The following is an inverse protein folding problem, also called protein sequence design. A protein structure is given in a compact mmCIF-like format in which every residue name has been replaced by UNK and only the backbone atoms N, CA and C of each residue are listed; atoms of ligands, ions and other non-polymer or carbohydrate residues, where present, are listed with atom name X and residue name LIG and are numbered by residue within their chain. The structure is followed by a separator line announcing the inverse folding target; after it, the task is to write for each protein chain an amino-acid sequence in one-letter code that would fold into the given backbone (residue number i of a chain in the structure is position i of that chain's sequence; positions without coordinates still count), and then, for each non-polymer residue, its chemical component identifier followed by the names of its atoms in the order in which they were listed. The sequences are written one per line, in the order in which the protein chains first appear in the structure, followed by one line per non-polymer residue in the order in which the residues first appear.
data_IF_834092171203
#
_entry.id   IF_834092171203
#
_cell.length_a   1.000
_cell.length_b   1.000
_cell.length_c   1.000
_cell.angle_alpha   90.00
_cell.angle_beta   90.00
_cell.angle_gamma   90.00
#
_symmetry.space_group_name_H-M   'P 1'
#
loop_
_entity.id
_entity.type
_entity.pdbx_description
1 polymer ?
#
# COMPACT_ATOMS: atom_id res chain seq x y z
N UNK A 1 -16.71 21.28 -52.16
CA UNK A 1 -15.95 21.10 -51.21
C UNK A 1 -15.67 20.42 -50.10
N UNK A 2 -17.05 20.51 -49.23
CA UNK A 2 -17.38 19.88 -48.15
C UNK A 2 -17.63 18.63 -48.36
N UNK A 3 -17.43 17.99 -48.67
CA UNK A 3 -17.88 16.49 -48.73
C UNK A 3 -16.91 15.42 -49.00
N UNK A 4 -15.31 16.16 -49.39
CA UNK A 4 -14.12 15.29 -49.39
C UNK A 4 -13.58 15.37 -47.71
N UNK A 5 -13.94 15.99 -46.41
CA UNK A 5 -13.34 15.86 -45.33
C UNK A 5 -13.62 14.51 -44.83
N UNK A 6 -14.95 13.82 -44.91
CA UNK A 6 -15.80 13.46 -44.22
C UNK A 6 -15.35 11.26 -44.75
N UNK A 7 -14.59 11.83 -45.47
CA UNK A 7 -14.06 10.31 -46.23
C UNK A 7 -12.92 10.29 -45.41
N UNK A 8 -11.97 11.00 -44.96
CA UNK A 8 -10.67 10.87 -44.21
C UNK A 8 -10.78 10.43 -42.98
N UNK A 9 -11.83 11.39 -42.02
CA UNK A 9 -11.86 10.52 -40.58
C UNK A 9 -12.35 8.91 -40.50
N UNK A 10 -13.33 9.03 -41.18
CA UNK A 10 -13.57 7.46 -41.45
C UNK A 10 -12.44 6.45 -41.55
N UNK A 11 -11.68 6.43 -41.67
CA UNK A 11 -10.77 5.56 -42.20
C UNK A 11 -9.82 5.47 -41.18
N UNK A 12 -9.68 7.42 -40.95
CA UNK A 12 -8.79 7.12 -39.52
C UNK A 12 -9.44 6.51 -38.19
N UNK A 13 -10.66 6.65 -38.36
CA UNK A 13 -11.61 5.76 -36.84
C UNK A 13 -11.24 4.76 -36.96
N UNK A 14 -11.52 4.30 -38.00
CA UNK A 14 -11.54 2.37 -38.06
C UNK A 14 -9.76 1.94 -37.54
N UNK A 15 -8.92 2.77 -38.16
CA UNK A 15 -7.61 2.05 -37.75
C UNK A 15 -7.18 2.62 -36.05
N UNK A 16 -8.20 3.65 -35.33
CA UNK A 16 -8.02 3.64 -34.27
C UNK A 16 -8.54 2.56 -33.14
N UNK A 17 -10.09 2.76 -33.85
CA UNK A 17 -10.50 1.13 -33.03
C UNK A 17 -9.83 -0.42 -33.03
N UNK A 18 -9.45 -0.40 -34.37
CA UNK A 18 -8.39 -1.79 -34.58
C UNK A 18 -7.77 -1.71 -33.70
N UNK A 19 -6.80 -0.63 -33.23
CA UNK A 19 -5.52 -0.74 -32.32
C UNK A 19 -6.13 -0.96 -30.96
N UNK A 20 -7.25 -0.20 -30.70
CA UNK A 20 -7.87 -0.37 -29.12
C UNK A 20 -8.46 -1.59 -29.15
N UNK A 21 -9.06 -2.44 -29.92
CA UNK A 21 -9.56 -3.91 -29.76
C UNK A 21 -8.84 -4.92 -29.40
N UNK A 22 -7.21 -4.27 -29.85
CA UNK A 22 -6.20 -5.94 -29.99
C UNK A 22 -5.60 -5.69 -28.78
N UNK A 23 -5.26 -4.83 -28.08
CA UNK A 23 -4.68 -4.63 -26.94
C UNK A 23 -5.54 -4.77 -25.58
N UNK A 24 -6.61 -5.64 -26.02
CA UNK A 24 -7.78 -5.80 -24.20
C UNK A 24 -7.53 -7.46 -24.04
N UNK A 25 -6.77 -8.20 -24.77
CA UNK A 25 -6.75 -9.49 -24.71
C UNK A 25 -5.39 -10.39 -24.66
N UNK A 26 -4.55 -9.78 -23.83
CA UNK A 26 -3.61 -11.09 -23.31
C UNK A 26 -2.80 -10.19 -21.77
N UNK A 27 -3.30 -10.98 -20.72
CA UNK A 27 -2.40 -10.74 -19.30
C UNK A 27 -1.19 -11.86 -19.54
N UNK A 28 -0.27 -11.27 -19.85
CA UNK A 28 1.19 -11.79 -19.78
C UNK A 28 1.83 -11.32 -18.91
N UNK A 29 2.25 -11.59 -17.65
CA UNK A 29 3.38 -11.47 -17.02
C UNK A 29 4.47 -10.66 -17.48
N UNK A 30 4.95 -9.28 -17.30
CA UNK A 30 6.45 -8.78 -17.75
C UNK A 30 7.29 -9.02 -16.57
N UNK A 31 8.13 -10.27 -17.34
CA UNK A 31 9.48 -10.64 -17.15
C UNK A 31 10.05 -10.36 -18.68
N UNK A 32 11.10 -9.40 -18.85
CA UNK A 32 11.94 -9.68 -19.91
C UNK A 32 12.66 -7.86 -19.46
N UNK A 33 13.71 -7.86 -18.70
CA UNK A 33 15.23 -8.31 -19.54
C UNK A 33 15.58 -6.84 -20.72
N UNK A 34 15.79 -6.25 -20.25
CA UNK A 34 17.14 -5.68 -20.30
C UNK A 34 18.59 -5.30 -21.18
N UNK A 35 19.15 -6.40 -20.72
CA UNK A 35 20.62 -6.70 -21.73
C UNK A 35 20.64 -5.63 -22.90
N UNK A 36 21.48 -5.01 -22.67
CA UNK A 36 22.30 -3.99 -23.57
C UNK A 36 22.97 -2.90 -23.67
N UNK A 37 24.09 -2.18 -22.99
CA UNK A 37 24.52 -1.74 -23.39
C UNK A 37 26.34 -1.89 -22.45
N UNK A 38 26.77 -2.96 -23.75
CA UNK A 38 28.01 -2.13 -23.99
C UNK A 38 28.31 -1.09 -24.20
N UNK A 39 29.41 -0.65 -23.98
CA UNK A 39 30.28 0.78 -24.58
C UNK A 39 29.80 1.82 -23.19
N UNK A 40 31.09 2.08 -22.27
CA UNK A 40 31.72 3.57 -21.70
C UNK A 40 31.67 2.90 -20.26
N UNK A 41 33.01 2.61 -20.12
CA UNK A 41 33.68 2.49 -19.44
C UNK A 41 34.83 3.98 -19.79
N UNK A 42 34.19 5.26 -19.67
CA UNK A 42 35.23 6.42 -19.60
C UNK A 42 34.72 7.23 -18.41
N UNK A 43 35.58 7.58 -17.74
CA UNK A 43 35.59 8.82 -16.79
C UNK A 43 34.29 9.41 -16.15
N UNK A 44 34.44 9.39 -14.50
CA UNK A 44 33.55 10.12 -13.71
C UNK A 44 34.32 9.50 -12.45
N UNK A 45 35.64 10.31 -12.58
CA UNK A 45 37.03 10.78 -11.80
C UNK A 45 36.29 12.21 -11.79
N UNK A 46 36.02 12.49 -10.55
CA UNK A 46 35.89 13.93 -10.14
C UNK A 46 34.64 14.65 -9.88
N UNK A 47 33.67 13.90 -9.11
CA UNK A 47 32.76 14.61 -8.50
C UNK A 47 33.39 15.31 -6.54
N UNK A 48 33.21 16.67 -6.75
CA UNK A 48 33.65 17.48 -6.05
C UNK A 48 33.19 17.18 -4.50
N UNK A 49 34.15 16.98 -3.78
CA UNK A 49 33.37 16.90 -2.13
C UNK A 49 32.42 17.38 -1.46
N UNK A 50 31.36 17.36 -1.15
CA UNK A 50 30.60 18.07 -0.86
C UNK A 50 31.23 19.26 0.31
N UNK A 51 31.07 20.18 0.68
CA UNK A 51 31.60 20.98 1.74
C UNK A 51 31.01 20.46 3.17
N UNK A 52 31.93 20.42 4.21
CA UNK A 52 31.66 19.89 5.41
C UNK A 52 30.66 20.58 6.35
N UNK A 53 29.44 20.10 6.47
CA UNK A 53 28.43 21.21 7.19
C UNK A 53 29.65 21.26 8.51
N UNK A 54 29.70 23.19 9.09
CA UNK A 54 30.28 23.70 10.24
C UNK A 54 28.88 22.47 11.29
N UNK A 55 29.90 22.04 12.21
CA UNK A 55 29.53 21.62 13.42
C UNK A 55 28.72 22.74 14.20
N UNK A 56 27.38 22.96 14.48
CA UNK A 56 27.22 23.93 15.29
C UNK A 56 27.51 23.60 16.65
N UNK A 57 27.87 24.27 17.34
CA UNK A 57 27.65 24.95 18.80
C UNK A 57 27.09 23.47 19.89
N UNK A 58 27.99 23.67 20.66
CA UNK A 58 27.61 23.73 22.03
C UNK A 58 26.43 23.91 22.79
N UNK A 59 25.82 22.34 22.88
CA UNK A 59 25.03 22.16 23.83
C UNK A 59 25.07 22.82 25.51
N UNK A 60 24.71 23.69 25.83
CA UNK A 60 25.00 24.38 27.39
C UNK A 60 24.31 23.68 28.15
N UNK A 61 24.28 23.16 29.21
CA UNK A 61 23.82 22.01 30.00
C UNK A 61 22.54 23.01 30.55
N UNK A 62 21.09 22.69 30.51
CA UNK A 62 19.94 23.55 31.02
C UNK A 62 19.97 23.62 32.46
N UNK A 63 19.48 24.49 32.88
CA UNK A 63 19.28 24.32 34.67
C UNK A 63 18.40 23.58 35.00
N UNK A 64 18.10 22.57 35.89
CA UNK A 64 17.30 21.43 35.99
C UNK A 64 15.95 21.67 36.97
N UNK A 65 15.15 22.19 35.53
CA UNK A 65 13.83 23.05 35.70
C UNK A 65 13.00 21.74 36.90
N UNK A 66 12.58 22.13 37.89
CA UNK A 66 11.95 21.15 38.80
C UNK A 66 10.79 20.11 37.80
N UNK A 67 10.77 19.26 37.70
CA UNK A 67 9.54 18.11 37.23
C UNK A 67 8.51 18.35 37.58
N UNK A 68 7.70 19.55 36.77
CA UNK A 68 6.55 19.54 36.62
C UNK A 68 5.72 18.01 36.73
N UNK A 69 4.39 17.95 37.48
CA UNK A 69 3.95 16.95 37.21
C UNK A 69 3.56 15.74 35.84
N UNK A 70 3.71 14.66 35.80
CA UNK A 70 4.09 14.12 34.28
C UNK A 70 2.66 14.56 33.74
N UNK A 71 2.54 15.51 32.46
CA UNK A 71 1.18 15.72 31.77
C UNK A 71 0.57 14.50 31.46
N UNK A 72 -0.39 13.90 31.65
CA UNK A 72 -0.86 12.88 31.27
C UNK A 72 -1.26 12.48 29.98
N UNK A 73 -0.90 11.97 29.45
CA UNK A 73 -0.36 11.90 28.04
C UNK A 73 -1.42 11.68 27.60
N UNK A 74 -1.89 12.40 26.34
CA UNK A 74 -2.85 12.50 25.32
C UNK A 74 -3.31 10.73 25.04
N UNK A 75 -4.53 10.09 25.47
CA UNK A 75 -4.98 8.74 25.43
C UNK A 75 -5.15 8.73 23.80
N UNK A 76 -3.68 7.83 23.55
CA UNK A 76 -3.46 7.63 22.14
C UNK A 76 -4.72 6.69 21.16
N UNK A 77 -4.84 7.92 20.26
CA UNK A 77 -6.03 7.12 19.32
C UNK A 77 -5.24 6.71 17.69
N UNK A 78 -5.52 5.16 17.78
CA UNK A 78 -4.96 4.80 16.34
C UNK A 78 -5.76 5.51 15.67
N UNK A 79 -5.14 5.92 14.13
CA UNK A 79 -6.03 6.27 13.06
C UNK A 79 -6.31 5.37 12.18
N UNK A 80 -7.92 5.11 12.03
CA UNK A 80 -8.62 4.09 10.93
C UNK A 80 -7.70 3.44 10.00
N UNK A 81 -6.99 4.19 9.25
CA UNK A 81 -6.36 3.94 8.23
C UNK A 81 -4.89 2.78 8.69
N UNK A 82 -4.30 3.80 9.46
CA UNK A 82 -3.35 3.22 10.09
C UNK A 82 -3.23 1.37 10.94
N UNK A 83 -5.22 1.56 12.02
CA UNK A 83 -5.34 -0.02 12.33
C UNK A 83 -6.03 -0.97 10.33
N UNK A 84 -6.58 -0.72 10.16
CA UNK A 84 -7.12 -1.16 8.61
C UNK A 84 -5.68 -2.24 8.40
N UNK A 85 -4.62 -1.06 7.65
CA UNK A 85 -3.13 -1.24 7.50
C UNK A 85 -2.59 -2.74 8.04
N UNK A 86 -2.71 -2.51 9.54
CA UNK A 86 -1.97 -3.01 10.13
C UNK A 86 -3.09 -4.43 10.25
N UNK A 87 -3.98 -4.40 10.44
CA UNK A 87 -4.78 -5.75 9.99
C UNK A 87 -4.76 -6.34 8.70
N UNK A 88 -4.68 -5.74 7.73
CA UNK A 88 -4.61 -6.47 6.37
C UNK A 88 -3.38 -6.81 6.31
N UNK A 89 -1.92 -6.40 6.83
CA UNK A 89 -0.96 -7.75 7.14
C UNK A 89 -0.87 -8.38 8.02
N UNK A 90 -1.34 -8.44 9.23
CA UNK A 90 -1.39 -9.95 10.05
C UNK A 90 -2.46 -10.36 9.04
N UNK A 91 -3.66 -10.61 8.93
CA UNK A 91 -4.23 -10.85 8.15
C UNK A 91 -4.09 -11.49 6.63
N UNK A 92 -2.77 -10.93 5.96
CA UNK A 92 -1.33 -11.38 4.52
C UNK A 92 -1.02 -12.45 5.20
N UNK A 93 -0.12 -12.58 6.35
CA UNK A 93 0.59 -13.30 7.00
C UNK A 93 0.28 -14.24 7.52
N UNK A 94 -0.89 -14.37 7.79
CA UNK A 94 -1.77 -15.86 7.52
C UNK A 94 -1.91 -16.75 6.55
N UNK A 95 -2.48 -16.19 5.28
CA UNK A 95 -2.80 -16.92 4.32
C UNK A 95 -1.79 -17.48 3.59
N UNK A 96 -2.25 -18.67 3.09
CA UNK A 96 -1.22 -19.66 2.28
C UNK A 96 -0.27 -19.22 1.30
N UNK A 97 -1.35 -18.23 0.39
CA UNK A 97 -0.58 -17.68 -0.65
C UNK A 97 -0.97 -16.17 -0.45
N UNK A 98 0.07 -15.31 0.46
CA UNK A 98 -0.04 -14.07 0.58
C UNK A 98 0.24 -13.19 -0.65
N UNK A 99 0.54 -13.35 -1.58
CA UNK A 99 0.60 -12.66 -2.78
C UNK A 99 -1.03 -12.89 -3.69
N UNK A 100 -1.71 -13.78 -3.34
CA UNK A 100 -3.09 -13.59 -3.93
C UNK A 100 -4.09 -13.11 -3.57
N UNK A 101 -3.69 -12.54 -1.83
CA UNK A 101 -4.83 -11.64 -0.92
C UNK A 101 -5.66 -10.36 -1.74
N UNK A 102 -6.88 -10.74 -1.94
CA UNK A 102 -8.20 -9.56 -2.70
C UNK A 102 -8.74 -9.54 -1.36
N UNK A 103 -7.92 -7.91 -0.60
CA UNK A 103 -8.82 -7.27 0.13
C UNK A 103 -9.65 -6.21 -0.82
N UNK A 104 -10.89 -6.55 -0.31
CA UNK A 104 -12.20 -5.18 -0.44
C UNK A 104 -11.21 -3.65 -0.02
N UNK A 105 -12.21 -2.99 -0.85
CA UNK A 105 -11.05 -1.30 -0.48
C UNK A 105 -12.38 -1.08 0.45
N UNK A 106 -11.48 -0.24 1.51
CA UNK A 106 -12.54 0.31 2.55
C UNK A 106 -14.19 1.46 1.75
N UNK A 107 -13.42 1.93 1.10
CA UNK A 107 -14.55 2.58 0.31
C UNK A 107 -15.62 1.56 -0.92
N UNK A 108 -15.88 0.09 -0.48
CA UNK A 108 -16.51 -0.71 -1.51
C UNK A 108 -18.05 -1.03 -0.41
N UNK A 109 -18.35 -0.57 0.49
CA UNK A 109 -19.05 -0.54 1.23
C UNK A 109 -19.20 -1.52 2.50
N UNK A 110 -17.46 -1.58 2.85
CA UNK A 110 -17.23 -2.33 3.79
C UNK A 110 -17.33 -2.05 5.46
N UNK A 111 -17.51 -2.60 6.04
CA UNK A 111 -17.55 -2.32 7.59
C UNK A 111 -16.60 -1.26 7.90
N UNK A 112 -16.76 -0.39 8.23
CA UNK A 112 -15.40 0.79 8.86
C UNK A 112 -15.08 0.13 10.07
N UNK A 113 -13.69 0.33 10.70
CA UNK A 113 -13.44 -0.04 12.12
C UNK A 113 -14.87 0.65 13.15
N UNK A 114 -15.47 0.23 14.08
CA UNK A 114 -16.35 0.49 14.74
C UNK A 114 -15.27 0.29 15.91
N UNK A 115 -15.99 1.46 16.71
CA UNK A 115 -14.89 2.02 18.85
C UNK A 115 -15.75 0.93 19.54
N UNK A 116 -15.40 0.42 20.57
CA UNK A 116 -15.66 -0.61 21.73
C UNK A 116 -15.11 -0.47 22.69
N UNK A 117 -15.77 -0.82 23.90
CA UNK A 117 -14.86 -0.17 24.99
C UNK A 117 -13.45 -0.84 25.16
N UNK A 118 -12.76 0.06 25.65
CA UNK A 118 -11.31 -0.13 25.61
C UNK A 118 -10.06 -0.36 23.96
N UNK A 119 -11.33 0.16 23.01
CA UNK A 119 -10.09 0.19 21.59
C UNK A 119 -11.27 0.00 20.38
N UNK A 120 -10.87 -0.45 19.38
CA UNK A 120 -11.28 -0.76 17.73
C UNK A 120 -11.32 -2.37 17.49
N UNK A 121 -12.89 -2.39 17.08
CA UNK A 121 -13.08 -3.39 16.31
C UNK A 121 -13.27 -3.37 14.89
N UNK A 122 -12.40 -4.30 13.75
CA UNK A 122 -13.13 -4.35 12.47
C UNK A 122 -13.10 -5.90 11.98
N UNK A 123 -14.19 -5.79 11.27
CA UNK A 123 -14.50 -7.27 10.73
C UNK A 123 -14.72 -7.07 9.03
N UNK A 124 -13.78 -7.80 8.25
CA UNK A 124 -14.14 -8.17 6.63
C UNK A 124 -13.46 -9.43 6.81
N UNK A 125 -13.66 -9.87 4.81
CA UNK A 125 -13.30 -10.71 4.51
C UNK A 125 -12.56 -10.36 3.69
N UNK A 126 -11.62 -11.94 3.40
CA UNK A 126 -10.14 -11.69 2.17
C UNK A 126 -10.78 -12.72 1.04
N UNK A 127 -10.70 -12.42 -0.02
CA UNK A 127 -10.42 -13.89 -1.11
C UNK A 127 -8.86 -14.09 -1.63
N UNK A 128 -8.93 -14.77 -1.42
CA UNK A 128 -7.13 -15.53 -1.39
C UNK A 128 -7.38 -17.07 -2.14
N UNK A 129 -6.21 -17.23 -2.58
CA UNK A 129 -5.81 -18.42 -3.33
C UNK A 129 -5.60 -19.68 -2.00
N UNK A 130 -5.87 -21.35 -2.53
CA UNK A 130 -5.21 -21.75 -1.41
C UNK A 130 -4.40 -22.90 -2.49
N UNK A 131 -3.62 -24.07 -1.48
CA UNK A 131 -2.26 -23.94 -2.51
C UNK A 131 -2.88 -25.36 -3.98
N UNK A 132 -4.20 -25.14 -4.08
CA UNK A 132 -4.62 -25.82 -5.52
C UNK A 132 -5.13 -24.48 -6.26
N UNK A 133 -4.79 -23.26 -6.02
CA UNK A 133 -5.47 -22.37 -6.99
C UNK A 133 -6.75 -21.99 -6.91
N UNK A 134 -7.91 -22.34 -5.66
CA UNK A 134 -9.04 -22.44 -5.85
C UNK A 134 -9.50 -20.95 -4.86
N UNK A 135 -9.97 -20.02 -5.04
CA UNK A 135 -10.34 -19.17 -4.53
C UNK A 135 -11.08 -19.53 -3.38
N UNK A 136 -10.59 -18.97 -2.05
CA UNK A 136 -11.29 -19.46 -0.51
C UNK A 136 -11.72 -17.51 -0.38
N UNK A 137 -12.78 -17.30 0.21
CA UNK A 137 -13.53 -16.30 0.77
C UNK A 137 -12.92 -16.60 2.53
N UNK A 138 -12.25 -15.91 3.00
CA UNK A 138 -11.71 -15.99 4.47
C UNK A 138 -12.24 -14.76 5.34
N UNK A 139 -13.31 -14.98 6.28
CA UNK A 139 -13.74 -14.10 6.98
C UNK A 139 -12.58 -13.63 8.27
N UNK A 140 -12.54 -12.56 9.08
CA UNK A 140 -11.72 -12.05 9.65
C UNK A 140 -11.94 -10.94 10.46
N UNK A 141 -11.59 -11.18 11.72
CA UNK A 141 -11.82 -10.05 12.78
C UNK A 141 -10.92 -9.66 13.51
N UNK A 142 -10.00 -8.10 13.24
CA UNK A 142 -9.26 -7.75 14.41
C UNK A 142 -9.73 -6.57 15.17
N UNK A 143 -8.84 -6.79 16.44
CA UNK A 143 -9.53 -5.95 17.89
C UNK A 143 -8.12 -4.82 17.75
N UNK A 144 -8.36 -3.52 18.38
CA UNK A 144 -7.17 -2.56 18.91
C UNK A 144 -7.62 -2.75 20.18
N UNK A 145 -6.53 -2.61 21.21
CA UNK A 145 -6.51 -2.66 22.84
C UNK A 145 -6.12 -1.39 23.10
N UNK A 146 -6.89 -0.64 23.37
CA UNK A 146 -6.02 1.25 23.56
C UNK A 146 -5.16 0.87 24.89
N UNK A 147 -5.18 -0.01 25.55
CA UNK A 147 -4.80 -0.57 27.25
C UNK A 147 -2.97 -0.61 27.10
N UNK A 148 -2.80 -1.36 25.95
CA UNK A 148 -1.89 -2.30 25.42
C UNK A 148 -1.04 -1.68 23.98
N UNK A 149 -2.03 -0.81 23.69
CA UNK A 149 -1.98 -0.77 22.08
C UNK A 149 -1.10 -1.08 21.22
N UNK A 150 -1.74 -2.43 20.82
CA UNK A 150 -1.62 -3.62 20.29
C UNK A 150 -3.16 -3.71 19.67
N UNK A 151 -2.52 -4.21 17.53
CA UNK A 151 -3.57 -4.72 17.33
C UNK A 151 -3.16 -6.80 17.03
N UNK A 152 -4.60 -7.24 17.52
CA UNK A 152 -4.18 -8.61 17.11
C UNK A 152 -5.87 -9.01 16.17
N UNK A 153 -5.43 -9.93 15.62
CA UNK A 153 -6.56 -10.82 15.11
C UNK A 153 -6.81 -12.06 15.97
N UNK A 154 -8.38 -11.55 16.47
CA UNK A 154 -9.14 -12.02 17.03
C UNK A 154 -9.66 -13.17 16.30
N UNK A 155 -10.37 -13.41 15.05
CA UNK A 155 -10.82 -14.67 13.93
C UNK A 155 -10.34 -14.47 13.34
N UNK A 156 -9.89 -15.81 12.19
CA UNK A 156 -9.56 -16.19 11.27
C UNK A 156 -10.34 -17.41 11.13
N UNK A 157 -11.16 -17.38 10.09
CA UNK A 157 -12.17 -18.53 9.60
C UNK A 157 -12.20 -18.68 7.89
N UNK A 158 -10.75 -19.58 7.88
CA UNK A 158 -11.66 -20.37 6.32
C UNK A 158 -12.82 -20.97 6.34
N UNK A 159 -13.81 -21.10 5.17
CA UNK A 159 -14.65 -21.75 4.64
C UNK A 159 -14.20 -22.61 3.52
#
# INVERSE_FOLDING_TARGET
MFLEIIGSFLALFSLVFFWYGVFRKRGQKAKWIYTSLALGVVASILLPKPPSVPRAGNQEPTPITRAAPPRAQPKRTIDDAVFMTICQELVQKRLRSPGSAKFQGAFQGLELPREVSGGKKWRSWVDAQNTFGALLRVDFSCSYFSATDEVKLVSFKQR
#
